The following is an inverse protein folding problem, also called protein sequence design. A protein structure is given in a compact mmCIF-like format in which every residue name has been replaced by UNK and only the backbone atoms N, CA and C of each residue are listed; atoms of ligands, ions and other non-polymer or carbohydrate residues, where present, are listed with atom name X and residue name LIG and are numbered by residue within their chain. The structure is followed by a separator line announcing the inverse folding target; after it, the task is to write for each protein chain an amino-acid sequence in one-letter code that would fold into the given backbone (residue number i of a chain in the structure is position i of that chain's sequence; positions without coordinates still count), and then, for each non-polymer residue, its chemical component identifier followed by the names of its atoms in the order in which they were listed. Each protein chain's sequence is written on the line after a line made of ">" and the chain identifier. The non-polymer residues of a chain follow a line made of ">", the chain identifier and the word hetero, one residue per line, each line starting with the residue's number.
data_IF_709023613424
#
_entry.id   IF_709023613424
#
_cell.length_a   1.000
_cell.length_b   1.000
_cell.length_c   1.000
_cell.angle_alpha   90.00
_cell.angle_beta   90.00
_cell.angle_gamma   90.00
#
_symmetry.space_group_name_H-M   'P 1'
#
loop_
_entity.id
_entity.type
_entity.pdbx_description
1 polymer ?
#
# COMPACT_ATOMS: atom_id res chain seq x y z
N UNK A 1 -9.23 -9.70 -12.27
CA UNK A 1 -10.00 -10.06 -13.41
C UNK A 1 -10.24 -11.21 -14.10
N UNK A 2 -11.60 -10.80 -15.25
CA UNK A 2 -12.13 -12.29 -15.79
C UNK A 2 -10.96 -12.45 -16.65
N UNK A 3 -11.72 -13.89 -17.61
CA UNK A 3 -10.74 -14.26 -18.35
C UNK A 3 -10.36 -13.33 -19.82
N UNK A 4 -11.38 -12.34 -19.93
CA UNK A 4 -11.63 -10.78 -21.00
C UNK A 4 -10.81 -10.01 -20.57
N UNK A 5 -10.03 -10.03 -19.49
CA UNK A 5 -9.14 -8.90 -19.18
C UNK A 5 -10.11 -8.12 -18.39
N UNK A 6 -10.93 -8.48 -17.99
CA UNK A 6 -12.33 -7.36 -17.50
C UNK A 6 -12.24 -7.24 -15.48
N UNK A 7 -12.04 -5.85 -15.34
CA UNK A 7 -12.41 -6.10 -14.04
C UNK A 7 -13.62 -6.71 -12.97
N UNK A 8 -13.59 -7.74 -12.50
CA UNK A 8 -14.63 -8.16 -11.98
C UNK A 8 -14.50 -7.72 -10.38
N UNK A 9 -13.60 -6.95 -9.95
CA UNK A 9 -13.87 -6.56 -8.20
C UNK A 9 -12.56 -4.98 -8.88
N UNK A 10 -13.15 -4.42 -7.79
CA UNK A 10 -11.88 -3.75 -7.70
C UNK A 10 -12.36 -2.33 -6.36
N UNK A 11 -10.69 -3.05 -5.67
CA UNK A 11 -10.44 -1.65 -4.36
C UNK A 11 -9.65 -1.07 -4.34
N UNK A 12 -9.61 0.25 -3.72
CA UNK A 12 -9.09 1.70 -4.11
C UNK A 12 -8.76 1.99 -2.71
N UNK A 13 -7.46 2.02 -2.17
CA UNK A 13 -7.49 3.11 -0.86
C UNK A 13 -5.73 4.12 -1.19
N UNK A 14 -5.62 5.03 -0.31
CA UNK A 14 -4.37 6.17 -0.13
C UNK A 14 -4.05 6.11 1.28
N UNK A 15 -2.70 5.79 0.96
CA UNK A 15 -1.91 6.06 2.35
C UNK A 15 -1.54 7.67 2.12
N UNK A 16 -2.18 8.24 2.99
CA UNK A 16 -1.49 10.40 3.13
C UNK A 16 -0.94 10.28 4.30
N UNK A 17 -0.19 10.26 4.19
CA UNK A 17 0.27 10.81 5.87
C UNK A 17 0.82 11.87 6.11
N UNK A 18 0.87 12.35 7.40
CA UNK A 18 1.92 13.53 7.56
C UNK A 18 2.54 13.51 8.69
N UNK A 19 4.00 13.79 8.88
CA UNK A 19 4.60 14.16 9.76
C UNK A 19 4.79 16.05 9.64
N UNK A 20 4.96 16.67 10.62
CA UNK A 20 5.11 17.70 10.69
C UNK A 20 6.92 18.09 11.32
N UNK A 21 7.84 18.70 10.82
CA UNK A 21 9.20 19.25 11.39
C UNK A 21 9.67 20.47 11.66
N UNK A 22 9.74 20.71 12.53
CA UNK A 22 9.46 22.24 13.16
C UNK A 22 10.95 22.54 13.71
N UNK A 23 11.67 23.30 12.50
CA UNK A 23 13.12 24.14 13.40
C UNK A 23 14.16 22.64 13.10
N UNK A 24 13.81 22.07 12.42
CA UNK A 24 14.83 21.02 12.15
C UNK A 24 14.43 19.62 12.87
N UNK A 25 13.25 19.61 13.23
CA UNK A 25 13.38 18.53 15.03
C UNK A 25 12.29 17.69 14.21
N UNK A 26 12.16 16.16 14.58
CA UNK A 26 10.85 15.00 14.03
C UNK A 26 10.35 15.31 15.53
N UNK A 27 9.30 14.75 15.73
CA UNK A 27 8.41 14.94 16.68
C UNK A 27 9.02 14.00 17.68
N UNK A 28 9.13 13.96 18.99
CA UNK A 28 9.26 13.35 20.12
C UNK A 28 8.51 11.93 20.37
N UNK A 29 7.83 12.04 19.84
CA UNK A 29 6.56 10.86 19.45
C UNK A 29 6.69 10.19 17.65
N UNK A 30 7.06 10.88 16.93
CA UNK A 30 7.44 10.22 15.80
C UNK A 30 7.66 8.44 15.51
N UNK A 31 8.13 7.96 16.63
CA UNK A 31 8.21 6.04 16.64
C UNK A 31 6.67 5.26 16.93
N UNK A 32 6.25 6.00 17.52
CA UNK A 32 4.83 5.59 18.15
C UNK A 32 3.48 6.15 16.91
N UNK A 33 3.68 7.11 16.57
CA UNK A 33 2.73 7.90 15.21
C UNK A 33 2.01 7.01 14.72
N UNK A 34 0.88 6.59 14.70
CA UNK A 34 -0.33 5.88 14.05
C UNK A 34 -0.85 6.72 12.63
N UNK A 35 -0.89 5.86 11.60
CA UNK A 35 -1.62 6.38 10.69
C UNK A 35 -2.90 5.64 10.36
N UNK A 36 -3.59 6.05 9.58
CA UNK A 36 -5.11 5.75 8.82
C UNK A 36 -4.76 5.90 7.44
N UNK A 37 -5.32 4.79 6.58
CA UNK A 37 -4.98 5.34 5.32
C UNK A 37 -6.58 6.37 4.88
N UNK A 38 -7.08 6.66 3.76
CA UNK A 38 -8.33 7.47 3.58
C UNK A 38 -9.17 7.00 3.99
N UNK A 39 -9.17 5.57 3.55
CA UNK A 39 -10.46 4.59 3.62
C UNK A 39 -10.74 4.24 5.08
N UNK A 40 -9.57 3.74 5.82
CA UNK A 40 -9.66 3.35 7.71
C UNK A 40 -9.91 5.08 8.25
N UNK A 41 -9.72 6.09 7.44
CA UNK A 41 -10.85 7.40 8.03
C UNK A 41 -11.97 7.21 8.26
N UNK A 42 -12.72 6.59 7.57
CA UNK A 42 -14.31 6.99 7.48
C UNK A 42 -14.65 8.60 7.65
N UNK A 43 -15.33 9.25 7.82
CA UNK A 43 -16.04 10.58 8.77
C UNK A 43 -14.84 11.19 8.99
N UNK A 44 -13.86 10.53 9.84
CA UNK A 44 -12.83 11.32 10.22
C UNK A 44 -11.57 12.12 8.91
N UNK A 45 -11.94 11.70 7.22
CA UNK A 45 -11.35 12.40 6.76
C UNK A 45 -11.81 13.84 6.27
N UNK A 46 -13.13 13.95 6.62
CA UNK A 46 -13.54 15.05 6.68
C UNK A 46 -14.16 16.02 5.16
N UNK A 47 -13.97 15.23 4.34
CA UNK A 47 -14.67 15.65 2.93
C UNK A 47 -15.66 16.05 2.59
N UNK A 48 -16.82 15.35 3.12
CA UNK A 48 -18.41 15.82 2.99
C UNK A 48 -18.97 17.31 2.95
N UNK A 49 -18.14 18.13 3.69
CA UNK A 49 -18.26 19.49 3.83
C UNK A 49 -18.31 20.07 2.98
N UNK A 50 -16.81 19.99 2.07
CA UNK A 50 -15.82 20.64 1.32
C UNK A 50 -16.49 19.63 -0.63
N UNK A 51 -17.07 18.50 -0.30
CA UNK A 51 -17.82 17.92 -1.07
C UNK A 51 -18.78 18.74 -2.16
N UNK A 52 -18.74 18.69 -3.53
CA UNK A 52 -20.01 18.95 -4.23
C UNK A 52 -21.18 18.24 -3.88
N UNK A 53 -21.26 16.89 -3.77
CA UNK A 53 -22.11 15.76 -3.61
C UNK A 53 -22.83 15.36 -2.26
N UNK A 54 -21.73 15.86 -1.50
CA UNK A 54 -22.04 15.83 0.20
C UNK A 54 -21.61 14.45 0.75
N UNK A 55 -20.18 13.27 0.13
CA UNK A 55 -19.99 12.05 0.05
C UNK A 55 -18.69 12.28 1.07
N UNK A 56 -18.39 11.59 1.54
CA UNK A 56 -16.96 11.57 2.58
C UNK A 56 -15.90 10.78 1.11
N UNK A 57 -14.59 10.86 0.95
CA UNK A 57 -13.45 10.12 0.53
C UNK A 57 -14.17 8.99 0.26
N UNK A 58 -14.63 7.70 1.37
CA UNK A 58 -14.59 6.40 0.95
C UNK A 58 -15.60 5.81 0.43
N UNK A 59 -16.69 6.94 0.55
CA UNK A 59 -18.25 6.73 -0.28
C UNK A 59 -17.79 6.74 -1.77
N UNK A 60 -17.19 8.05 -1.91
CA UNK A 60 -16.64 8.65 -3.54
C UNK A 60 -15.50 7.45 -4.30
N UNK A 61 -14.95 6.91 -3.26
CA UNK A 61 -14.03 5.54 -3.74
C UNK A 61 -14.45 4.50 -3.95
N UNK A 62 -15.51 4.16 -3.59
CA UNK A 62 -16.45 2.91 -3.63
C UNK A 62 -17.62 3.26 -5.16
N UNK A 63 -18.22 4.52 -5.06
CA UNK A 63 -18.39 4.92 -6.54
C UNK A 63 -17.24 4.28 -7.78
N UNK A 64 -16.37 5.02 -7.47
CA UNK A 64 -15.36 4.99 -8.45
C UNK A 64 -14.95 2.93 -8.99
N UNK A 65 -14.81 2.47 -8.06
CA UNK A 65 -14.79 0.98 -7.64
C UNK A 65 -16.17 0.45 -8.12
N UNK A 66 -17.23 0.81 -8.25
CA UNK A 66 -18.15 0.40 -8.99
C UNK A 66 -18.36 1.04 -10.49
N UNK A 67 -17.66 1.38 -10.89
CA UNK A 67 -18.17 2.17 -11.83
C UNK A 67 -16.92 1.11 -12.77
N UNK A 68 -15.59 0.72 -12.38
CA UNK A 68 -14.52 0.58 -13.15
C UNK A 68 -14.86 -1.15 -13.31
N UNK A 69 -15.42 -1.53 -12.45
CA UNK A 69 -16.13 -3.11 -12.62
C UNK A 69 -16.72 -3.26 -14.05
N UNK A 70 -16.58 -4.23 -14.82
CA UNK A 70 -16.52 -4.41 -15.99
C UNK A 70 -15.96 -4.36 -17.69
N UNK A 71 -14.96 -3.12 -16.92
CA UNK A 71 -14.15 -2.48 -18.04
C UNK A 71 -12.83 -2.91 -17.52
N UNK A 72 -12.20 -2.83 -19.10
CA UNK A 72 -10.38 -3.26 -19.24
C UNK A 72 -9.75 -2.17 -18.76
N UNK A 73 -8.49 -2.48 -18.33
CA UNK A 73 -7.38 -1.58 -17.93
C UNK A 73 -7.38 -0.24 -19.22
N UNK A 74 -7.57 -0.33 -20.33
CA UNK A 74 -7.58 0.20 -21.56
C UNK A 74 -9.11 1.50 -21.31
N UNK A 75 -10.11 0.74 -21.02
CA UNK A 75 -11.32 1.48 -20.86
C UNK A 75 -11.45 2.00 -19.68
N UNK A 76 -10.35 2.03 -18.25
CA UNK A 76 -10.33 2.10 -17.28
C UNK A 76 -9.49 3.62 -17.54
N UNK A 77 -8.07 3.64 -18.49
CA UNK A 77 -7.44 4.53 -18.51
C UNK A 77 -8.32 5.42 -19.68
N UNK A 78 -9.25 5.42 -20.46
CA UNK A 78 -9.69 5.92 -21.13
C UNK A 78 -11.10 6.89 -20.64
N UNK A 79 -10.79 7.05 -19.19
CA UNK A 79 -12.20 7.59 -18.51
C UNK A 79 -11.94 9.20 -19.11
N UNK A 80 -13.20 9.64 -19.42
CA UNK A 80 -12.77 11.40 -19.50
C UNK A 80 -12.68 11.90 -18.39
N UNK A 81 -11.51 13.05 -18.30
CA UNK A 81 -11.14 13.85 -16.89
C UNK A 81 -11.07 15.43 -17.89
N UNK A 82 -11.02 16.20 -17.06
CA UNK A 82 -10.71 17.70 -16.66
C UNK A 82 -10.34 17.78 -15.75
N UNK A 83 -9.11 18.88 -16.56
CA UNK A 83 -8.22 20.02 -15.00
C UNK A 83 -8.63 20.73 -14.49
N UNK A 84 -9.33 20.85 -13.10
CA UNK A 84 -9.27 22.08 -12.39
C UNK A 84 -9.05 23.40 -12.45
N UNK A 85 -9.01 24.59 -12.30
CA UNK A 85 -8.78 25.88 -12.13
C UNK A 85 -7.34 25.61 -11.26
N UNK A 86 -7.81 24.21 -9.84
CA UNK A 86 -7.35 24.22 -8.27
C UNK A 86 -6.42 23.02 -9.11
N UNK A 87 -5.88 22.26 -10.22
CA UNK A 87 -5.11 21.80 -10.20
C UNK A 87 -5.45 19.83 -10.45
N UNK A 88 -6.58 19.87 -10.15
CA UNK A 88 -7.41 18.30 -9.52
C UNK A 88 -7.84 17.63 -10.62
N UNK A 89 -7.53 16.43 -10.99
CA UNK A 89 -8.03 16.04 -12.21
C UNK A 89 -9.17 15.22 -11.96
N UNK A 90 -11.21 15.84 -12.85
CA UNK A 90 -12.09 14.80 -12.29
C UNK A 90 -12.60 14.78 -13.51
N UNK A 91 -13.47 13.25 -12.97
CA UNK A 91 -14.05 12.92 -14.48
C UNK A 91 -14.96 13.67 -14.93
N UNK A 92 -15.02 13.89 -16.29
CA UNK A 92 -16.37 14.38 -16.51
C UNK A 92 -17.37 13.33 -17.80
N UNK A 93 -17.50 12.00 -17.15
CA UNK A 93 -18.26 10.86 -17.25
C UNK A 93 -19.45 11.00 -16.39
N UNK A 94 -20.14 11.81 -17.17
CA UNK A 94 -21.73 11.84 -16.02
C UNK A 94 -21.95 10.80 -15.44
N UNK A 95 -22.41 9.60 -15.24
CA UNK A 95 -22.32 8.40 -14.57
C UNK A 95 -21.60 8.45 -13.28
N UNK A 96 -20.54 8.66 -13.63
CA UNK A 96 -19.23 8.54 -12.48
C UNK A 96 -19.10 10.10 -11.56
N UNK A 97 -19.68 10.83 -12.29
CA UNK A 97 -19.62 11.95 -11.99
C UNK A 97 -20.52 12.54 -10.65
N UNK A 98 -21.63 11.74 -10.93
CA UNK A 98 -22.77 11.56 -9.95
C UNK A 98 -22.33 11.00 -8.80
N UNK A 99 -21.32 10.13 -8.45
CA UNK A 99 -20.71 10.01 -7.46
C UNK A 99 -19.48 10.14 -6.70
N UNK A 100 -18.62 10.72 -8.05
CA UNK A 100 -17.82 10.90 -7.33
C UNK A 100 -17.05 12.06 -8.00
N UNK A 101 -16.87 13.55 -7.31
CA UNK A 101 -16.13 14.37 -8.09
C UNK A 101 -14.55 14.85 -7.65
N UNK A 102 -14.23 13.98 -6.86
CA UNK A 102 -12.53 13.93 -6.11
C UNK A 102 -12.08 13.81 -7.29
N UNK A 103 -10.60 13.88 -7.34
CA UNK A 103 -9.76 14.00 -8.21
C UNK A 103 -9.07 12.77 -7.78
N UNK A 104 -9.41 11.79 -9.10
CA UNK A 104 -9.08 10.52 -9.68
C UNK A 104 -8.22 9.90 -10.74
N UNK A 105 -7.11 10.78 -11.12
CA UNK A 105 -5.86 10.65 -11.84
C UNK A 105 -5.11 9.47 -11.00
N UNK A 106 -4.92 9.64 -9.70
CA UNK A 106 -4.12 8.10 -9.26
C UNK A 106 -4.63 7.41 -8.87
N UNK A 107 -6.26 7.46 -9.10
CA UNK A 107 -6.24 6.22 -8.98
C UNK A 107 -6.98 5.26 -10.29
N UNK A 108 -7.07 6.43 -10.99
CA UNK A 108 -6.70 5.61 -12.95
C UNK A 108 -5.27 5.42 -12.77
N UNK A 109 -4.76 5.79 -12.71
CA UNK A 109 -3.08 5.02 -12.57
C UNK A 109 -2.70 3.85 -11.97
N UNK A 110 -3.33 3.83 -10.90
CA UNK A 110 -3.09 2.78 -9.88
C UNK A 110 -4.15 1.76 -10.32
N UNK A 111 -5.15 1.96 -10.32
CA UNK A 111 -5.93 0.79 -11.50
C UNK A 111 -5.69 0.02 -12.52
N UNK A 112 -4.72 0.96 -13.48
CA UNK A 112 -4.45 0.92 -15.03
C UNK A 112 -2.88 -0.86 -14.49
N UNK A 113 -2.32 0.08 -13.82
CA UNK A 113 -1.25 -0.56 -12.94
C UNK A 113 -1.49 -2.13 -12.85
N UNK A 114 -2.65 -1.75 -11.78
CA UNK A 114 -2.57 -3.48 -10.88
C UNK A 114 -3.37 -3.97 -11.85
N UNK A 115 -4.55 -3.80 -13.03
CA UNK A 115 -4.59 -4.35 -13.87
C UNK A 115 -3.97 -5.08 -15.11
N UNK A 116 -2.39 -4.62 -15.05
CA UNK A 116 -1.21 -5.08 -16.12
C UNK A 116 0.08 -5.76 -15.02
N UNK A 117 -0.29 -5.77 -14.00
CA UNK A 117 0.34 -6.29 -12.85
C UNK A 117 0.80 -7.96 -13.33
N UNK A 118 1.86 -8.26 -14.04
CA UNK A 118 2.05 -9.50 -14.55
C UNK A 118 2.48 -10.44 -13.46
N UNK A 119 3.13 -10.20 -12.36
CA UNK A 119 3.26 -10.81 -11.18
C UNK A 119 2.43 -10.93 -9.97
N UNK A 120 1.32 -10.07 -10.52
CA UNK A 120 -0.37 -10.74 -9.65
C UNK A 120 -0.45 -12.23 -9.27
N UNK A 121 -1.12 -12.55 -8.36
CA UNK A 121 -1.76 -13.69 -8.57
C UNK A 121 -2.60 -14.43 -8.86
N UNK A 122 -2.78 -15.15 -9.56
CA UNK A 122 -3.91 -16.21 -10.13
C UNK A 122 -4.88 -17.26 -9.19
N UNK A 123 -6.49 -17.37 -9.30
CA UNK A 123 -6.65 -17.69 -8.30
C UNK A 123 -8.13 -18.21 -8.92
N UNK A 124 -8.68 -19.22 -8.33
CA UNK A 124 -9.66 -19.74 -8.63
C UNK A 124 -11.47 -20.15 -8.07
N UNK A 125 -12.10 -19.60 -8.64
CA UNK A 125 -13.35 -19.70 -7.24
C UNK A 125 -13.92 -18.49 -6.94
N UNK A 126 -14.87 -18.24 -6.46
CA UNK A 126 -15.23 -16.52 -5.46
C UNK A 126 -14.66 -16.80 -4.11
N UNK A 127 -13.97 -15.68 -4.52
CA UNK A 127 -13.38 -14.56 -3.17
C UNK A 127 -13.92 -13.09 -3.19
N UNK A 128 -13.67 -13.01 -1.91
CA UNK A 128 -13.49 -10.96 -1.83
C UNK A 128 -12.44 -10.74 -1.67
N UNK A 129 -12.37 -9.39 -2.78
CA UNK A 129 -11.18 -8.51 -2.77
C UNK A 129 -11.07 -7.79 -1.32
N UNK A 130 -9.88 -7.69 -0.84
CA UNK A 130 -9.83 -6.37 0.13
C UNK A 130 -8.49 -6.09 -0.16
N UNK A 131 -7.93 -4.59 -0.05
CA UNK A 131 -7.09 -3.97 0.14
C UNK A 131 -6.74 -3.23 1.45
N UNK A 132 -5.46 -3.37 1.85
CA UNK A 132 -5.50 -2.17 2.87
C UNK A 132 -3.59 -1.85 3.03
N UNK A 133 -3.43 -1.13 3.69
CA UNK A 133 -1.87 -0.34 4.28
C UNK A 133 -1.74 -0.40 5.96
N UNK A 134 -0.34 -0.11 6.19
CA UNK A 134 -0.02 -0.21 7.45
C UNK A 134 1.27 0.80 7.35
N UNK A 135 1.16 1.99 7.88
CA UNK A 135 2.52 2.55 7.92
C UNK A 135 2.83 2.66 9.49
N UNK A 136 3.80 2.53 9.52
CA UNK A 136 5.15 3.56 10.32
C UNK A 136 6.02 4.54 10.51
N UNK A 137 6.63 4.87 11.07
CA UNK A 137 8.08 6.00 10.80
C UNK A 137 8.72 5.01 10.93
N UNK A 138 9.90 5.17 9.62
CA UNK A 138 11.19 4.40 9.38
C UNK A 138 12.04 4.88 10.57
N UNK A 139 13.18 3.71 11.36
CA UNK A 139 13.95 3.60 12.02
C UNK A 139 15.22 5.14 11.63
N UNK A 140 15.28 5.16 10.26
CA UNK A 140 16.07 6.42 9.54
C UNK A 140 15.31 7.13 9.59
N UNK A 141 14.39 7.72 10.48
CA UNK A 141 14.19 9.14 10.87
C UNK A 141 14.95 10.02 12.28
N UNK A 142 15.22 11.06 11.49
CA UNK A 142 16.23 11.67 12.75
C UNK A 142 16.34 13.21 12.47
N UNK A 143 15.77 14.04 13.69
CA UNK A 143 16.19 15.40 13.70
C UNK A 143 18.09 16.13 12.71
N UNK A 144 17.65 16.90 11.79
CA UNK A 144 19.02 18.06 11.91
C UNK A 144 19.99 17.72 12.61
N UNK A 145 20.83 17.83 12.83
CA UNK A 145 22.09 18.44 14.05
C UNK A 145 23.27 18.48 12.98
N UNK A 146 24.07 19.63 14.03
CA UNK A 146 25.48 20.13 13.84
C UNK A 146 25.98 19.98 12.44
N UNK A 147 24.74 20.66 11.40
CA UNK A 147 24.87 21.31 10.09
C UNK A 147 24.37 19.88 9.12
N UNK A 148 24.67 18.80 10.06
CA UNK A 148 23.83 17.58 8.89
C UNK A 148 22.61 17.81 8.82
N UNK A 149 21.42 17.58 7.33
CA UNK A 149 20.30 17.34 7.03
C UNK A 149 19.67 16.35 7.89
N UNK A 150 18.25 16.44 8.45
CA UNK A 150 17.53 15.76 9.40
C UNK A 150 16.71 14.57 8.05
N UNK A 151 16.31 13.79 8.60
CA UNK A 151 15.45 12.77 7.54
C UNK A 151 14.19 12.43 8.55
N UNK A 152 13.01 12.85 7.47
CA UNK A 152 11.76 11.77 7.62
C UNK A 152 11.54 10.77 6.65
N UNK A 153 11.26 10.12 7.42
CA UNK A 153 11.38 8.45 6.63
C UNK A 153 10.07 8.23 7.27
N UNK A 154 9.30 6.96 5.76
CA UNK A 154 7.70 6.42 6.63
C UNK A 154 8.01 4.99 5.65
N UNK A 155 7.36 4.10 6.27
CA UNK A 155 7.49 2.71 5.98
C UNK A 155 5.99 2.49 5.79
N UNK A 156 5.62 1.79 4.88
CA UNK A 156 4.44 1.36 4.11
C UNK A 156 4.35 0.62 3.53
N UNK A 157 3.40 -0.64 4.10
CA UNK A 157 3.31 -1.75 3.59
C UNK A 157 1.75 -2.23 3.23
N UNK A 158 1.48 -2.48 1.84
CA UNK A 158 -0.07 -2.90 1.18
C UNK A 158 0.02 -4.19 1.23
N UNK A 159 -1.27 -4.63 1.67
CA UNK A 159 -1.59 -6.07 1.38
C UNK A 159 -3.27 -5.94 0.75
N UNK A 160 -2.97 -6.46 -0.87
CA UNK A 160 -4.19 -6.71 -1.38
C UNK A 160 -4.59 -8.50 -1.33
N UNK A 161 -5.82 -8.68 -1.13
CA UNK A 161 -6.15 -10.35 -0.77
C UNK A 161 -7.80 -10.56 -0.87
N UNK A 162 -7.53 -12.00 -1.71
CA UNK A 162 -8.77 -12.49 -2.29
C UNK A 162 -9.15 -13.57 -1.17
N UNK A 163 -9.80 -13.12 -0.19
CA UNK A 163 -10.48 -14.38 0.65
C UNK A 163 -11.58 -15.16 0.44
N UNK A 164 -11.38 -16.87 0.27
CA UNK A 164 -12.65 -17.48 0.00
C UNK A 164 -13.87 -17.70 0.77
N UNK A 165 -14.76 -18.29 0.90
CA UNK A 165 -15.86 -18.50 1.75
C UNK A 165 -15.70 -18.93 2.86
N UNK A 166 -14.34 -20.09 3.02
CA UNK A 166 -13.68 -20.77 4.17
C UNK A 166 -12.92 -19.85 4.85
N UNK A 167 -12.65 -18.33 4.51
CA UNK A 167 -11.58 -17.60 5.34
C UNK A 167 -10.12 -17.96 4.84
N UNK A 168 -10.21 -18.34 3.99
CA UNK A 168 -8.79 -19.06 3.71
C UNK A 168 -8.41 -17.92 2.80
N UNK A 169 -7.05 -17.46 2.19
CA UNK A 169 -6.25 -16.44 1.92
C UNK A 169 -5.98 -17.63 0.34
N UNK A 170 -7.07 -17.09 -0.86
CA UNK A 170 -7.22 -17.46 -2.09
C UNK A 170 -5.90 -17.04 -2.69
N UNK A 171 -5.24 -15.77 -2.70
CA UNK A 171 -4.54 -15.05 -2.90
C UNK A 171 -4.22 -13.84 -2.31
N UNK A 172 -2.95 -13.66 -2.56
CA UNK A 172 -2.65 -12.41 -1.68
C UNK A 172 -1.48 -11.60 -2.70
N UNK A 173 -1.23 -10.47 -2.62
CA UNK A 173 -0.17 -9.91 -2.94
C UNK A 173 0.33 -8.24 -2.43
N UNK A 174 1.47 -8.89 -1.97
CA UNK A 174 2.59 -7.77 -1.10
C UNK A 174 3.32 -6.54 -0.96
N UNK A 175 3.07 -5.81 -0.48
CA UNK A 175 4.21 -4.84 -1.55
C UNK A 175 4.66 -3.44 -0.19
N UNK A 176 5.76 -2.71 -0.62
CA UNK A 176 6.14 -2.01 0.46
C UNK A 176 7.07 -0.68 -0.25
N UNK A 177 6.61 0.10 0.55
CA UNK A 177 7.65 1.27 0.14
C UNK A 177 7.72 2.21 1.22
N UNK A 178 9.17 2.80 0.66
CA UNK A 178 10.15 3.76 1.96
C UNK A 178 10.16 5.10 1.91
N UNK A 179 9.18 5.57 1.49
CA UNK A 179 9.55 7.06 0.64
C UNK A 179 10.59 7.63 2.28
N UNK A 180 11.44 8.03 2.04
CA UNK A 180 12.57 9.65 2.18
C UNK A 180 12.37 10.77 1.57
N UNK A 181 12.26 12.30 2.43
CA UNK A 181 12.68 13.45 2.11
C UNK A 181 13.81 13.84 3.34
N UNK A 182 15.05 14.74 2.78
CA UNK A 182 15.40 15.19 3.72
C UNK A 182 15.61 16.72 4.00
N UNK A 183 15.84 17.34 5.43
CA UNK A 183 15.40 18.91 5.54
C UNK A 183 16.63 19.10 6.43
N UNK A 184 16.39 20.58 6.16
CA UNK A 184 17.87 21.47 7.14
C UNK A 184 17.72 21.67 8.55
N UNK A 185 18.19 22.29 9.11
CA UNK A 185 17.82 23.19 10.55
C UNK A 185 17.00 24.01 10.62
N UNK A 186 16.54 24.45 9.45
CA UNK A 186 15.09 25.14 9.50
C UNK A 186 13.80 24.72 9.28
N UNK A 187 13.97 23.25 8.35
CA UNK A 187 12.88 22.43 8.29
C UNK A 187 12.67 22.67 6.90
N UNK A 188 13.71 23.00 6.02
CA UNK A 188 13.00 23.21 5.05
C UNK A 188 14.03 21.81 3.82
N UNK A 189 12.82 21.29 2.98
CA UNK A 189 13.30 20.14 2.42
C UNK A 189 13.95 20.00 1.25
N UNK A 190 15.19 19.84 1.65
CA UNK A 190 17.01 19.53 0.65
C UNK A 190 16.79 18.36 -0.24
N UNK A 191 16.07 17.75 -0.08
CA UNK A 191 15.96 16.23 -1.05
C UNK A 191 15.08 17.14 -2.48
N UNK A 192 15.02 15.89 -3.41
CA UNK A 192 14.63 16.16 -4.93
C UNK A 192 13.20 15.59 -4.68
N UNK A 193 12.06 16.26 -4.57
CA UNK A 193 10.14 15.71 -4.33
C UNK A 193 9.79 15.58 -5.19
N UNK A 194 10.12 15.35 -6.55
CA UNK A 194 9.82 15.29 -7.78
C UNK A 194 10.35 13.77 -8.27
N UNK A 195 11.51 13.24 -7.60
CA UNK A 195 12.17 11.99 -7.81
C UNK A 195 11.22 10.79 -7.83
N UNK A 196 10.51 10.07 -8.62
CA UNK A 196 10.06 8.64 -8.59
C UNK A 196 9.96 7.49 -7.31
N UNK A 197 9.22 7.80 -6.44
CA UNK A 197 9.29 6.49 -5.64
C UNK A 197 8.97 5.33 -5.77
N UNK A 198 9.66 4.35 -6.44
CA UNK A 198 9.35 2.78 -6.60
C UNK A 198 8.92 2.19 -5.15
N UNK A 199 7.67 1.31 -5.36
CA UNK A 199 7.80 0.12 -4.27
C UNK A 199 9.01 -0.77 -4.11
N UNK A 200 8.98 -1.85 -3.05
CA UNK A 200 10.13 -2.78 -2.95
C UNK A 200 10.11 -3.91 -4.31
N UNK A 201 8.58 -4.20 -5.02
CA UNK A 201 8.78 -5.12 -5.81
C UNK A 201 9.03 -4.57 -7.02
N UNK A 202 8.56 -2.66 -7.44
CA UNK A 202 8.89 -2.58 -8.72
C UNK A 202 10.43 -2.40 -8.62
N UNK A 203 10.84 -1.96 -7.64
CA UNK A 203 12.76 -2.28 -7.40
C UNK A 203 13.31 -3.50 -7.93
N UNK A 204 12.50 -4.70 -7.73
CA UNK A 204 13.07 -6.21 -8.46
C UNK A 204 14.54 -6.32 -7.90
N UNK A 205 16.15 -6.33 -8.76
CA UNK A 205 16.90 -6.71 -8.73
C UNK A 205 17.84 -5.14 -8.43
N UNK A 206 17.60 -3.78 -8.46
CA UNK A 206 17.80 -2.89 -8.06
C UNK A 206 17.62 -2.55 -6.32
N UNK A 207 16.73 -3.13 -5.82
CA UNK A 207 16.81 -3.04 -4.21
C UNK A 207 18.19 -3.89 -3.48
N UNK A 208 18.80 -4.56 -4.40
CA UNK A 208 20.11 -4.98 -4.17
C UNK A 208 20.18 -6.06 -2.72
N UNK A 209 19.05 -6.75 -2.21
CA UNK A 209 18.99 -7.13 -1.24
C UNK A 209 20.35 -9.05 -1.29
N UNK A 210 19.99 -9.36 -2.39
CA UNK A 210 20.75 -10.47 -2.77
C UNK A 210 21.71 -11.07 -2.27
N UNK A 211 23.41 -9.76 -2.09
CA UNK A 211 24.30 -9.86 -1.64
C UNK A 211 24.19 -9.99 -0.20
N UNK A 212 23.25 -9.51 0.46
CA UNK A 212 23.13 -9.24 2.14
C UNK A 212 21.89 -10.54 2.23
N UNK A 213 21.73 -11.20 1.44
CA UNK A 213 20.37 -11.97 2.19
C UNK A 213 21.06 -13.67 1.91
N UNK A 214 21.33 -13.88 3.18
CA UNK A 214 22.24 -15.58 3.73
C UNK A 214 21.08 -16.80 2.87
N UNK A 215 20.58 -16.45 1.91
CA UNK A 215 20.35 -17.35 0.43
C UNK A 215 20.33 -16.76 -0.63
N UNK A 216 20.79 -15.45 -0.88
CA UNK A 216 20.97 -14.91 -2.23
C UNK A 216 20.10 -14.77 -2.77
N UNK A 217 19.06 -14.35 -2.68
CA UNK A 217 17.48 -14.19 -2.81
C UNK A 217 16.66 -12.61 -2.82
N UNK A 218 16.79 -11.99 -3.65
CA UNK A 218 16.20 -10.59 -3.91
C UNK A 218 14.87 -10.68 -2.91
N UNK A 219 14.46 -9.16 -2.65
CA UNK A 219 13.31 -8.72 -1.88
C UNK A 219 12.10 -9.47 -2.25
N UNK A 220 12.13 -9.25 -3.88
CA UNK A 220 10.61 -9.43 -4.45
C UNK A 220 10.67 -11.30 -4.29
N UNK A 221 11.89 -12.07 -4.41
CA UNK A 221 12.00 -13.01 -4.29
C UNK A 221 11.27 -13.87 -2.97
N UNK A 222 11.76 -13.44 -2.11
CA UNK A 222 11.40 -13.46 -0.93
C UNK A 222 9.85 -13.25 -0.28
N UNK A 223 9.54 -12.43 -1.19
CA UNK A 223 7.78 -11.80 -0.70
C UNK A 223 7.12 -12.65 -1.52
N UNK A 224 7.83 -13.35 -2.79
CA UNK A 224 7.24 -14.57 -3.51
C UNK A 224 7.08 -15.62 -2.58
N UNK A 225 8.14 -16.10 -1.51
CA UNK A 225 8.23 -17.27 -0.74
C UNK A 225 7.34 -16.98 0.11
N UNK A 226 7.00 -15.95 0.73
CA UNK A 226 6.33 -15.47 1.58
C UNK A 226 4.76 -15.67 1.43
N UNK A 227 4.00 -15.02 0.21
CA UNK A 227 2.77 -14.98 -0.50
C UNK A 227 2.43 -16.23 -0.60
N UNK A 228 3.39 -17.30 -0.87
CA UNK A 228 2.92 -18.56 -1.65
C UNK A 228 3.02 -19.41 -0.30
N UNK A 229 3.41 -19.44 0.71
CA UNK A 229 3.52 -20.13 2.10
C UNK A 229 2.73 -19.71 2.87
N UNK A 230 1.72 -18.38 2.51
CA UNK A 230 0.43 -17.89 3.03
C UNK A 230 -0.94 -18.49 2.91
N UNK A 231 -0.61 -18.55 1.03
CA UNK A 231 -1.56 -18.53 0.02
C UNK A 231 -2.14 -20.25 0.93
N UNK A 232 -3.85 -20.58 1.07
CA UNK A 232 -4.28 -21.47 1.32
C UNK A 232 -4.71 -21.27 2.95
N UNK A 233 -3.41 -20.87 3.91
CA UNK A 233 -4.18 -20.46 5.50
C UNK A 233 -5.54 -19.41 5.95
N UNK A 234 -5.47 -19.60 7.05
CA UNK A 234 -6.73 -18.45 7.52
C UNK A 234 -5.79 -17.35 8.24
N UNK A 235 -6.46 -16.13 8.62
CA UNK A 235 -5.86 -15.10 9.47
C UNK A 235 -5.56 -15.76 10.41
N UNK A 236 -6.03 -16.47 10.90
CA UNK A 236 -5.46 -17.09 12.80
C UNK A 236 -3.77 -18.44 12.14
N UNK A 237 -4.22 -18.79 11.47
CA UNK A 237 -3.01 -19.52 10.98
C UNK A 237 -1.93 -18.94 10.67
N UNK A 238 -2.27 -18.00 9.69
CA UNK A 238 -0.90 -16.59 9.21
C UNK A 238 -0.27 -16.18 10.84
N UNK A 239 -1.24 -15.17 11.57
CA UNK A 239 -0.99 -15.22 12.93
C UNK A 239 -0.20 -15.60 13.80
N UNK A 240 -0.61 -17.10 13.82
CA UNK A 240 0.32 -18.27 14.29
C UNK A 240 2.04 -18.83 13.79
N UNK A 241 1.97 -18.02 12.78
CA UNK A 241 3.84 -18.04 12.14
C UNK A 241 4.36 -18.12 13.28
N UNK A 242 5.13 -19.21 13.45
CA UNK A 242 6.43 -19.18 14.53
C UNK A 242 7.38 -18.21 14.33
N UNK A 243 7.65 -17.16 14.65
CA UNK A 243 8.70 -16.03 14.70
C UNK A 243 9.50 -15.62 15.86
N UNK A 244 10.71 -15.63 15.63
CA UNK A 244 11.64 -14.65 16.54
C UNK A 244 12.11 -13.20 16.21
N UNK A 245 12.58 -12.58 17.21
CA UNK A 245 13.24 -11.47 17.28
C UNK A 245 14.58 -11.50 16.73
N UNK A 246 15.54 -10.88 16.26
CA UNK A 246 16.94 -10.41 16.31
C UNK A 246 17.22 -9.77 16.75
N UNK A 247 18.53 -9.53 17.44
CA UNK A 247 19.32 -8.57 18.07
C UNK A 247 18.77 -6.88 18.04
N UNK A 248 18.85 -6.81 16.08
CA UNK A 248 18.68 -5.80 15.52
C UNK A 248 17.37 -5.24 15.43
N UNK A 249 16.23 -6.12 16.19
CA UNK A 249 14.76 -5.97 16.32
C UNK A 249 13.94 -6.46 15.48
N UNK A 250 14.57 -7.24 13.84
CA UNK A 250 13.82 -7.89 13.03
C UNK A 250 13.18 -8.66 13.94
N UNK A 251 11.70 -8.89 13.38
CA UNK A 251 11.13 -10.07 13.25
C UNK A 251 10.80 -11.18 12.21
N UNK A 252 11.75 -12.31 12.80
CA UNK A 252 11.85 -13.55 11.23
C UNK A 252 11.08 -14.44 11.36
N UNK A 253 10.95 -15.34 10.49
CA UNK A 253 10.62 -16.83 10.42
C UNK A 253 11.33 -17.94 11.26
N UNK A 254 10.39 -18.70 12.40
CA UNK A 254 11.27 -19.63 12.40
C UNK A 254 10.87 -21.07 12.43
N UNK A 255 9.74 -20.51 11.58
CA UNK A 255 9.46 -21.92 10.49
C UNK A 255 9.81 -22.44 9.26
N UNK A 256 10.57 -23.37 9.41
CA UNK A 256 11.62 -24.39 8.39
C UNK A 256 11.50 -23.96 7.00
N UNK A 257 9.95 -24.20 6.56
CA UNK A 257 9.54 -23.91 4.94
C UNK A 257 9.44 -22.55 4.58
N UNK A 258 8.67 -21.75 5.29
CA UNK A 258 9.36 -20.42 4.98
C UNK A 258 10.63 -20.03 5.39
N UNK A 259 11.29 -20.33 6.11
CA UNK A 259 12.62 -19.83 6.11
C UNK A 259 13.90 -20.12 4.99
N UNK A 260 13.41 -21.36 4.43
CA UNK A 260 13.50 -21.63 3.10
C UNK A 260 13.84 -20.50 1.75
N UNK A 261 13.18 -19.78 2.10
CA UNK A 261 12.65 -18.75 0.72
C UNK A 261 12.61 -17.45 1.39
N UNK A 262 12.13 -17.39 2.51
CA UNK A 262 12.43 -16.24 3.14
C UNK A 262 12.78 -15.74 4.54
N UNK A 263 14.05 -14.94 4.75
CA UNK A 263 14.66 -14.67 5.65
C UNK A 263 14.74 -13.37 6.13
N UNK A 264 14.26 -12.63 5.36
CA UNK A 264 13.65 -10.74 5.78
C UNK A 264 12.61 -11.03 7.01
N UNK A 265 12.42 -9.62 7.22
CA UNK A 265 11.67 -9.41 8.43
C UNK A 265 10.23 -10.02 8.08
N UNK A 266 9.41 -10.60 8.45
CA UNK A 266 8.12 -11.25 8.24
C UNK A 266 6.94 -10.51 9.61
N UNK A 267 7.44 -9.85 10.51
CA UNK A 267 6.12 -9.58 11.23
C UNK A 267 5.09 -8.24 10.76
N UNK A 268 6.24 -7.17 9.69
CA UNK A 268 4.84 -6.05 9.33
C UNK A 268 4.09 -7.31 8.44
N UNK A 269 4.60 -8.18 7.46
CA UNK A 269 3.96 -8.98 6.34
C UNK A 269 2.87 -9.33 6.95
N UNK A 270 3.03 -9.91 8.21
CA UNK A 270 1.80 -10.83 8.43
C UNK A 270 0.73 -10.00 8.92
N UNK A 271 1.16 -8.99 9.73
CA UNK A 271 0.34 -7.99 10.34
C UNK A 271 -0.70 -7.23 9.41
N UNK A 272 0.17 -6.76 8.17
CA UNK A 272 -0.32 -6.02 7.11
C UNK A 272 -1.36 -7.35 6.04
N UNK A 273 -1.51 -8.45 6.34
CA UNK A 273 -2.08 -9.34 5.28
C UNK A 273 -3.23 -10.03 6.21
N UNK A 274 -3.16 -9.65 7.24
CA UNK A 274 -4.07 -10.51 8.58
C UNK A 274 -5.09 -9.37 8.64
N UNK A 275 -4.94 -7.85 8.67
CA UNK A 275 -5.37 -7.06 8.60
C UNK A 275 -6.20 -6.83 7.35
N UNK A 276 -5.67 -6.85 6.41
CA UNK A 276 -6.64 -7.33 5.19
C UNK A 276 -8.08 -8.50 5.17
N UNK A 277 -6.85 -9.18 5.82
CA UNK A 277 -7.96 -10.56 5.81
C UNK A 277 -9.25 -10.56 6.77
N UNK A 278 -9.12 -9.85 7.61
CA UNK A 278 -10.14 -8.74 8.77
C UNK A 278 -11.06 -8.15 7.90
N UNK A 279 -10.73 -7.36 7.11
CA UNK A 279 -11.83 -6.56 6.21
C UNK A 279 -12.54 -6.98 5.43
N UNK A 280 -11.99 -8.70 5.44
CA UNK A 280 -12.90 -9.50 4.45
C UNK A 280 -14.01 -10.59 4.75
N UNK A 281 -13.73 -10.57 6.29
CA UNK A 281 -14.87 -11.03 7.10
C UNK A 281 -15.77 -10.48 7.44
#
# INVERSE_FOLDING_TARGET
>A
LDADGKIVSCAVDVAQNKMEITDGEVPEDAASMTFKSKKEKLEEYNMKPASGIGKEWYEQAEAFEAYVVGKTADEVAAIPVETTENGHVVTTDETLLAGCTMSINSLIDATVKACNDDSAADFTGDAKLELTCSTSVDSATASAEDGEDGTAAMYTSFAAVAVDADGKLAAVCYDEVQPKVTFDDEGEITSDTAAEIKTKREKKDEYGMRSASGISAEWFEQNQAFETFVTGKTADEISAIPTETTDNGHVVTTDETLKAGCTMSVGGMIKTVVKAMGLAG
#
